data_IF_691607542242
#
_entry.id   IF_691607542242
#
_cell.length_a   1.000
_cell.length_b   1.000
_cell.length_c   1.000
_cell.angle_alpha   90.00
_cell.angle_beta   90.00
_cell.angle_gamma   90.00
#
_symmetry.space_group_name_H-M   'P 1'
#
loop_
_entity.id
_entity.type
_entity.pdbx_description
1 polymer ?
#
# COMPACT_ATOMS: atom_id res chain seq x y z
N UNK A 1 -42.87 -0.20 -29.53
CA UNK A 1 -41.26 -0.40 -29.06
C UNK A 1 -40.84 0.75 -29.58
N UNK A 2 -39.63 1.08 -28.80
CA UNK A 2 -38.62 2.45 -28.74
C UNK A 2 -37.60 1.23 -28.59
N UNK A 3 -36.75 1.46 -29.45
CA UNK A 3 -35.40 0.55 -29.61
C UNK A 3 -34.52 1.74 -29.55
N UNK A 4 -33.84 2.31 -28.17
CA UNK A 4 -32.64 2.66 -28.51
C UNK A 4 -31.20 2.09 -28.24
N UNK A 5 -30.48 1.74 -29.37
CA UNK A 5 -29.33 1.16 -28.72
C UNK A 5 -27.97 2.20 -28.95
N UNK A 6 -27.47 1.40 -28.07
CA UNK A 6 -26.07 2.66 -27.68
C UNK A 6 -25.91 3.81 -27.28
N UNK A 7 -25.32 4.40 -26.47
CA UNK A 7 -25.07 5.73 -25.95
C UNK A 7 -24.76 6.81 -26.75
N UNK A 8 -25.01 8.13 -27.35
CA UNK A 8 -24.73 9.06 -28.31
C UNK A 8 -23.82 9.52 -27.94
N UNK A 9 -22.88 9.26 -26.50
CA UNK A 9 -21.76 10.17 -26.49
C UNK A 9 -20.50 9.00 -26.93
N UNK A 10 -20.75 8.01 -26.43
CA UNK A 10 -19.82 7.19 -26.43
C UNK A 10 -19.47 6.72 -28.43
N UNK A 11 -20.98 6.59 -28.74
CA UNK A 11 -20.47 6.26 -30.43
C UNK A 11 -20.75 7.21 -31.06
N UNK A 12 -20.53 8.35 -30.34
CA UNK A 12 -19.29 9.71 -31.30
C UNK A 12 -18.31 9.72 -30.98
N UNK A 13 -17.59 9.26 -29.85
CA UNK A 13 -16.09 9.16 -29.50
C UNK A 13 -15.64 8.12 -30.18
N UNK A 14 -16.36 7.09 -30.31
CA UNK A 14 -15.56 5.74 -30.94
C UNK A 14 -15.79 6.31 -32.42
N UNK A 15 -16.66 6.86 -32.98
CA UNK A 15 -17.80 6.84 -34.29
C UNK A 15 -18.41 5.63 -35.09
N UNK A 16 -18.99 4.72 -33.66
CA UNK A 16 -19.32 4.08 -34.24
C UNK A 16 -21.11 4.34 -34.81
N UNK A 17 -21.77 3.80 -35.33
CA UNK A 17 -23.07 4.51 -35.92
C UNK A 17 -24.07 3.77 -34.88
N UNK A 18 -25.13 4.56 -34.43
CA UNK A 18 -26.45 4.68 -33.77
C UNK A 18 -27.20 3.94 -34.79
N UNK A 19 -27.52 2.65 -33.90
CA UNK A 19 -28.72 1.62 -34.73
C UNK A 19 -30.14 2.28 -33.89
N UNK A 20 -30.78 3.22 -34.64
CA UNK A 20 -32.41 3.25 -33.81
C UNK A 20 -33.55 2.20 -34.88
N UNK A 21 -34.05 1.40 -34.41
CA UNK A 21 -34.74 0.55 -34.72
C UNK A 21 -36.73 0.97 -33.99
N UNK A 22 -37.78 1.04 -34.78
CA UNK A 22 -38.35 1.48 -34.26
C UNK A 22 -39.66 -0.34 -34.77
N UNK A 23 -39.58 -0.99 -33.73
CA UNK A 23 -40.84 -2.24 -33.72
C UNK A 23 -41.91 -2.02 -33.16
N UNK A 24 -42.76 -2.11 -33.72
CA UNK A 24 -43.82 -1.70 -33.25
C UNK A 24 -45.07 -2.96 -32.93
N UNK A 25 -44.26 -4.06 -33.39
CA UNK A 25 -44.80 -5.41 -32.95
C UNK A 25 -43.41 -6.15 -32.31
N UNK A 26 -43.77 -6.64 -30.87
CA UNK A 26 -42.32 -7.09 -30.17
C UNK A 26 -42.84 -8.36 -29.30
N UNK A 27 -42.44 -9.68 -29.70
CA UNK A 27 -42.94 -11.37 -28.98
C UNK A 27 -42.31 -11.05 -27.68
N UNK A 28 -42.87 -10.70 -26.70
CA UNK A 28 -42.97 -10.58 -25.18
C UNK A 28 -42.47 -11.90 -24.67
N UNK A 29 -43.08 -13.14 -25.26
CA UNK A 29 -42.84 -14.09 -24.86
C UNK A 29 -41.25 -15.11 -25.16
N UNK A 30 -40.71 -14.28 -26.18
CA UNK A 30 -39.17 -14.67 -26.22
C UNK A 30 -38.08 -13.99 -25.07
N UNK A 31 -38.34 -12.79 -24.36
CA UNK A 31 -38.12 -12.17 -23.20
C UNK A 31 -37.87 -13.37 -21.68
N UNK A 32 -36.77 -13.29 -21.12
CA UNK A 32 -36.03 -14.37 -20.81
C UNK A 32 -37.24 -13.71 -18.77
N UNK A 33 -37.86 -14.18 -18.71
CA UNK A 33 -38.42 -13.93 -17.13
C UNK A 33 -39.30 -12.44 -17.47
N UNK A 34 -40.07 -12.60 -18.54
CA UNK A 34 -40.78 -11.80 -18.60
C UNK A 34 -42.18 -11.83 -17.84
N UNK A 35 -42.46 -13.57 -17.96
CA UNK A 35 -43.84 -13.92 -16.79
C UNK A 35 -43.14 -13.46 -15.45
N UNK A 36 -42.22 -13.42 -15.17
CA UNK A 36 -42.12 -13.47 -13.73
C UNK A 36 -42.02 -12.36 -13.11
N UNK A 37 -41.48 -11.34 -13.87
CA UNK A 37 -41.88 -9.51 -13.83
C UNK A 37 -43.52 -9.21 -13.65
N UNK A 38 -43.71 -9.89 -14.60
CA UNK A 38 -45.76 -9.36 -14.95
C UNK A 38 -46.50 -9.63 -13.99
N UNK A 39 -45.63 -10.55 -13.22
CA UNK A 39 -46.74 -11.03 -12.03
C UNK A 39 -46.18 -10.74 -10.34
N UNK A 40 -45.58 -9.40 -10.57
CA UNK A 40 -44.33 -9.07 -9.92
C UNK A 40 -45.87 -8.22 -8.76
N UNK A 41 -45.99 -8.17 -7.70
CA UNK A 41 -46.40 -7.76 -6.62
C UNK A 41 -45.46 -7.21 -5.22
N UNK A 42 -44.82 -6.60 -5.79
CA UNK A 42 -44.27 -5.82 -4.82
C UNK A 42 -43.91 -4.16 -4.75
N UNK A 43 -43.64 -3.45 -3.52
CA UNK A 43 -42.97 -2.36 -3.68
C UNK A 43 -41.91 -1.71 -3.65
N UNK A 44 -40.68 -2.40 -4.26
CA UNK A 44 -40.13 -2.08 -3.90
C UNK A 44 -39.79 -2.21 -5.74
N UNK A 45 -39.05 -1.50 -6.39
CA UNK A 45 -38.47 -1.44 -7.49
C UNK A 45 -37.55 -2.13 -8.11
N UNK A 46 -36.18 -2.07 -7.12
CA UNK A 46 -35.01 -2.52 -6.80
C UNK A 46 -35.06 -4.07 -7.14
N UNK A 47 -36.14 -4.57 -6.45
CA UNK A 47 -36.40 -6.14 -5.61
C UNK A 47 -37.13 -6.85 -7.40
N UNK A 48 -37.37 -5.84 -8.33
CA UNK A 48 -38.09 -6.05 -9.31
C UNK A 48 -37.35 -6.49 -10.75
N UNK A 49 -36.01 -5.36 -10.28
CA UNK A 49 -35.21 -5.29 -11.55
C UNK A 49 -34.73 -7.00 -12.05
N UNK A 50 -34.95 -7.23 -13.12
CA UNK A 50 -33.99 -8.38 -13.29
C UNK A 50 -33.30 -8.28 -14.52
N UNK A 51 -32.25 -9.04 -14.52
CA UNK A 51 -31.17 -8.79 -15.60
C UNK A 51 -31.36 -10.23 -16.34
N UNK A 52 -31.04 -10.33 -17.87
CA UNK A 52 -31.14 -11.69 -18.18
C UNK A 52 -29.66 -11.74 -18.07
N UNK A 53 -29.39 -13.51 -18.79
CA UNK A 53 -28.47 -13.90 -19.33
C UNK A 53 -28.03 -13.64 -20.32
N UNK A 54 -26.92 -13.43 -21.05
CA UNK A 54 -26.27 -12.90 -22.72
C UNK A 54 -27.20 -13.82 -23.05
N UNK A 55 -27.83 -12.93 -24.20
CA UNK A 55 -28.52 -14.01 -25.31
C UNK A 55 -28.49 -13.07 -26.40
N UNK A 56 -28.34 -13.93 -27.35
CA UNK A 56 -28.21 -13.36 -29.15
C UNK A 56 -29.29 -13.02 -29.29
N UNK A 57 -29.31 -11.30 -29.95
CA UNK A 57 -30.47 -11.03 -30.63
C UNK A 57 -30.64 -11.51 -31.82
N UNK A 58 -31.80 -11.79 -32.00
CA UNK A 58 -32.35 -12.10 -33.78
C UNK A 58 -32.14 -10.95 -34.54
N UNK A 59 -31.67 -11.58 -35.99
CA UNK A 59 -31.60 -10.15 -36.38
C UNK A 59 -30.12 -9.47 -36.59
N UNK A 60 -29.65 -9.65 -35.21
CA UNK A 60 -27.57 -9.14 -35.23
C UNK A 60 -27.12 -9.96 -34.69
N UNK A 61 -26.01 -10.03 -34.71
CA UNK A 61 -24.58 -10.59 -34.63
C UNK A 61 -24.01 -10.57 -33.00
N UNK A 62 -24.96 -9.55 -32.24
CA UNK A 62 -24.20 -9.25 -31.20
C UNK A 62 -25.17 -9.94 -29.64
N UNK A 63 -24.06 -10.08 -29.03
CA UNK A 63 -24.57 -10.65 -27.74
C UNK A 63 -25.11 -9.29 -26.74
N UNK A 64 -26.10 -9.45 -26.10
CA UNK A 64 -26.83 -8.60 -25.48
C UNK A 64 -27.21 -9.28 -23.76
N UNK A 65 -27.27 -8.20 -22.70
CA UNK A 65 -27.92 -8.42 -21.43
C UNK A 65 -29.10 -7.78 -21.86
N UNK A 66 -29.92 -7.74 -21.47
CA UNK A 66 -30.83 -6.95 -20.80
C UNK A 66 -31.45 -6.76 -19.51
N UNK A 67 -31.95 -5.53 -19.40
CA UNK A 67 -32.22 -5.11 -17.80
C UNK A 67 -33.98 -4.48 -17.69
N UNK A 68 -34.32 -5.40 -17.39
CA UNK A 68 -36.14 -4.86 -17.03
C UNK A 68 -36.38 -4.37 -15.92
N UNK A 69 -37.41 -3.52 -16.23
CA UNK A 69 -37.83 -2.58 -14.90
C UNK A 69 -39.77 -2.94 -14.94
N UNK A 70 -40.25 -3.11 -14.06
CA UNK A 70 -41.95 -3.29 -14.19
C UNK A 70 -42.32 -1.70 -14.44
N UNK A 71 -42.87 -1.27 -15.15
CA UNK A 71 -44.32 0.09 -14.86
C UNK A 71 -45.30 -0.26 -14.48
N UNK A 72 -45.48 0.08 -13.29
CA UNK A 72 -46.54 0.08 -12.00
C UNK A 72 -47.68 1.34 -12.60
N UNK A 73 -48.80 1.02 -12.53
CA UNK A 73 -49.77 1.72 -12.46
C UNK A 73 -50.37 2.69 -11.23
N UNK A 74 -51.14 3.19 -10.57
CA UNK A 74 -51.24 3.57 -9.35
C UNK A 74 -51.90 3.03 -8.15
N UNK A 75 -52.18 1.52 -8.60
CA UNK A 75 -53.00 0.33 -7.87
C UNK A 75 -51.71 -1.01 -7.59
N UNK A 76 -50.43 -0.45 -8.09
CA UNK A 76 -49.15 -0.95 -8.22
C UNK A 76 -49.18 -1.88 -8.87
N UNK A 77 -50.29 -3.01 -10.19
CA UNK A 77 -50.24 -3.48 -10.89
C UNK A 77 -49.11 -2.98 -12.37
N UNK A 78 -48.37 -4.44 -12.92
CA UNK A 78 -47.44 -4.16 -13.81
C UNK A 78 -48.44 -4.18 -14.53
N UNK A 79 -48.36 -3.06 -15.70
CA UNK A 79 -48.98 -2.64 -17.16
C UNK A 79 -48.03 -2.76 -18.26
N UNK A 80 -46.73 -2.81 -18.00
CA UNK A 80 -45.70 -2.84 -19.33
C UNK A 80 -44.11 -2.83 -18.19
N UNK A 81 -43.31 -2.87 -19.42
CA UNK A 81 -42.06 -2.95 -19.03
C UNK A 81 -41.24 -2.35 -19.68
N UNK A 82 -40.39 -1.37 -19.10
CA UNK A 82 -39.14 -0.04 -19.41
C UNK A 82 -37.72 -1.25 -19.36
N UNK A 83 -36.75 -0.94 -20.56
CA UNK A 83 -35.80 -1.96 -20.10
C UNK A 83 -34.65 -1.05 -21.15
N UNK A 84 -33.78 -1.60 -20.91
CA UNK A 84 -32.19 -1.07 -21.52
C UNK A 84 -31.16 -2.29 -21.85
N UNK A 85 -31.13 -2.44 -22.78
CA UNK A 85 -30.00 -3.47 -23.53
C UNK A 85 -28.60 -3.18 -23.47
N UNK A 86 -28.01 -3.74 -22.70
CA UNK A 86 -26.26 -3.54 -22.31
C UNK A 86 -25.42 -4.75 -23.66
N UNK A 87 -25.27 -4.02 -24.68
CA UNK A 87 -24.17 -4.82 -25.56
C UNK A 87 -22.93 -5.24 -25.45
N UNK A 88 -22.63 -6.72 -25.30
CA UNK A 88 -21.24 -6.82 -25.18
C UNK A 88 -20.11 -5.82 -25.85
N UNK A 89 -20.75 -5.60 -26.92
CA UNK A 89 -19.67 -4.20 -27.51
C UNK A 89 -19.99 -2.70 -26.65
N UNK A 90 -20.61 -2.56 -25.88
CA UNK A 90 -20.94 -1.56 -25.52
C UNK A 90 -19.99 -1.54 -23.53
N UNK A 91 -20.70 -3.13 -23.43
CA UNK A 91 -19.50 -3.02 -22.16
C UNK A 91 -18.30 -3.34 -22.23
N UNK A 92 -17.64 -3.71 -23.87
CA UNK A 92 -16.36 -3.38 -23.95
C UNK A 92 -15.48 -1.64 -24.07
N UNK A 93 -16.31 -1.13 -24.89
CA UNK A 93 -15.64 0.27 -24.87
C UNK A 93 -16.00 0.79 -23.51
N UNK A 94 -17.10 0.76 -22.94
CA UNK A 94 -17.31 0.80 -21.36
C UNK A 94 -16.20 0.78 -20.46
N UNK A 95 -15.35 -0.45 -20.13
CA UNK A 95 -14.78 -1.04 -19.47
C UNK A 95 -13.86 -1.85 -20.23
N UNK A 96 -12.39 -1.25 -20.55
CA UNK A 96 -11.95 -1.99 -21.42
C UNK A 96 -10.94 -2.34 -20.77
N UNK A 97 -10.49 -2.80 -21.35
CA UNK A 97 -9.01 -3.66 -20.76
C UNK A 97 -7.66 -2.99 -20.15
N UNK A 98 -7.18 -3.00 -18.93
CA UNK A 98 -6.54 -1.46 -18.35
C UNK A 98 -4.78 -2.41 -18.61
N UNK A 99 -4.33 -1.37 -19.48
CA UNK A 99 -3.26 -2.26 -19.46
C UNK A 99 -1.95 -1.23 -18.23
N UNK A 100 -1.66 -1.75 -16.59
CA UNK A 100 -1.33 -1.60 -15.98
C UNK A 100 0.03 -1.80 -15.71
N UNK A 101 1.06 -1.30 -14.69
CA UNK A 101 2.19 -2.14 -14.25
C UNK A 101 2.06 -3.70 -13.60
N UNK A 102 0.64 -3.64 -13.16
CA UNK A 102 0.18 -5.05 -12.95
C UNK A 102 -0.41 -6.45 -13.96
N UNK A 103 0.50 -5.66 -15.50
CA UNK A 103 -0.49 -6.34 -16.40
C UNK A 103 -2.10 -6.22 -17.11
N UNK A 104 -2.51 -6.80 -17.38
CA UNK A 104 -3.99 -6.87 -18.40
C UNK A 104 -5.38 -6.78 -17.15
N UNK A 105 -6.15 -5.75 -16.77
CA UNK A 105 -6.72 -5.57 -16.18
C UNK A 105 -7.89 -6.41 -16.76
N UNK A 106 -8.95 -7.12 -16.45
CA UNK A 106 -9.94 -7.50 -16.93
C UNK A 106 -11.04 -7.11 -16.34
N UNK A 107 -12.58 -6.68 -16.20
CA UNK A 107 -13.67 -6.17 -15.97
C UNK A 107 -14.62 -7.67 -17.10
N UNK A 108 -15.44 -8.41 -15.67
CA UNK A 108 -16.45 -9.07 -15.71
C UNK A 108 -17.36 -8.82 -15.41
N UNK A 109 -18.89 -9.04 -15.82
CA UNK A 109 -19.99 -9.12 -15.23
C UNK A 109 -20.61 -10.12 -15.37
N UNK A 110 -20.91 -10.74 -14.31
CA UNK A 110 -21.24 -12.72 -14.25
C UNK A 110 -22.15 -12.64 -13.44
N UNK A 111 -22.97 -13.52 -13.48
CA UNK A 111 -23.63 -14.72 -12.49
C UNK A 111 -22.88 -15.05 -11.37
N UNK A 112 -23.54 -15.09 -10.31
CA UNK A 112 -22.43 -15.85 -9.27
C UNK A 112 -23.55 -16.47 -8.80
N UNK A 113 -23.43 -18.14 -8.25
CA UNK A 113 -24.33 -18.80 -7.23
C UNK A 113 -24.04 -18.99 -5.92
N UNK A 114 -24.60 -19.08 -4.81
CA UNK A 114 -24.32 -19.28 -3.75
C UNK A 114 -23.36 -19.75 -2.81
N UNK A 115 -22.39 -20.30 -3.56
CA UNK A 115 -21.22 -21.30 -3.83
C UNK A 115 -19.97 -20.66 -3.90
N UNK A 116 -20.13 -19.62 -4.72
CA UNK A 116 -19.25 -18.92 -4.99
C UNK A 116 -18.96 -19.26 -6.43
N UNK A 117 -19.54 -19.83 -7.17
CA UNK A 117 -19.75 -20.43 -8.82
C UNK A 117 -19.77 -19.35 -9.74
N UNK A 118 -18.88 -18.63 -10.78
CA UNK A 118 -19.11 -17.60 -11.49
C UNK A 118 -19.07 -18.46 -12.90
N UNK A 119 -20.46 -17.98 -13.75
CA UNK A 119 -20.52 -18.95 -14.68
C UNK A 119 -20.20 -17.30 -16.27
N UNK A 120 -19.42 -18.31 -16.60
CA UNK A 120 -18.30 -17.64 -17.82
C UNK A 120 -19.41 -17.49 -18.54
N UNK A 121 -20.52 -18.09 -19.22
CA UNK A 121 -21.23 -18.15 -20.42
C UNK A 121 -22.02 -17.50 -20.40
N UNK A 122 -22.47 -16.72 -19.11
CA UNK A 122 -23.49 -15.99 -19.18
C UNK A 122 -22.88 -14.57 -18.80
N UNK A 123 -21.77 -14.30 -19.03
CA UNK A 123 -20.83 -12.90 -18.75
C UNK A 123 -20.59 -12.16 -19.59
N UNK A 124 -20.62 -10.97 -19.28
CA UNK A 124 -20.07 -9.79 -20.01
C UNK A 124 -18.31 -9.44 -20.02
N UNK A 125 -17.94 -9.47 -20.90
CA UNK A 125 -16.16 -9.04 -20.80
C UNK A 125 -15.67 -7.82 -21.34
N UNK A 126 -14.99 -7.05 -20.32
CA UNK A 126 -14.25 -5.98 -20.91
C UNK A 126 -13.00 -6.34 -21.97
N UNK A 127 -12.84 -5.44 -23.32
CA UNK A 127 -12.47 -5.52 -24.14
C UNK A 127 -10.49 -6.85 -23.96
N UNK A 128 -10.59 -7.48 -24.65
CA UNK A 128 -9.71 -8.72 -24.38
C UNK A 128 -8.95 -8.65 -25.76
N UNK A 129 -8.28 -8.41 -26.19
CA UNK A 129 -7.06 -7.77 -27.58
C UNK A 129 -6.60 -9.33 -27.38
N UNK A 130 -6.32 -9.91 -26.61
CA UNK A 130 -6.09 -11.73 -26.38
C UNK A 130 -6.92 -12.18 -25.83
N UNK A 131 -7.18 -13.58 -26.33
CA UNK A 131 -8.01 -14.33 -25.58
C UNK A 131 -7.57 -14.71 -23.85
N UNK A 132 -7.42 -13.79 -23.16
CA UNK A 132 -7.40 -13.70 -21.41
C UNK A 132 -7.75 -14.38 -20.78
N UNK A 133 -8.98 -14.43 -20.67
CA UNK A 133 -10.40 -14.99 -20.23
C UNK A 133 -11.51 -15.76 -21.00
N UNK A 134 -11.66 -17.17 -21.49
CA UNK A 134 -12.34 -17.84 -21.34
C UNK A 134 -13.50 -17.57 -21.43
N UNK A 135 -14.45 -16.93 -22.90
CA UNK A 135 -15.60 -16.62 -22.12
C UNK A 135 -16.87 -17.89 -21.94
N UNK A 136 -15.82 -18.82 -21.37
CA UNK A 136 -16.88 -20.33 -21.35
C UNK A 136 -16.67 -21.35 -20.16
N UNK A 137 -17.82 -21.97 -19.45
CA UNK A 137 -17.25 -22.45 -18.25
C UNK A 137 -17.66 -21.57 -16.87
N UNK A 138 -17.28 -22.69 -15.84
CA UNK A 138 -17.46 -21.56 -14.63
C UNK A 138 -16.25 -21.97 -13.87
N UNK A 139 -16.24 -20.31 -12.90
CA UNK A 139 -15.23 -19.92 -12.49
C UNK A 139 -15.40 -20.26 -10.88
N UNK A 140 -14.47 -20.92 -10.01
CA UNK A 140 -14.69 -20.97 -8.65
C UNK A 140 -14.01 -19.85 -7.83
N UNK A 141 -14.26 -19.34 -6.61
CA UNK A 141 -14.03 -18.49 -6.02
C UNK A 141 -13.18 -19.27 -4.76
N UNK A 142 -12.10 -18.73 -4.58
CA UNK A 142 -11.12 -18.82 -3.22
C UNK A 142 -10.83 -17.80 -2.28
N UNK A 143 -11.38 -17.32 -1.51
CA UNK A 143 -11.05 -16.39 -0.19
C UNK A 143 -9.65 -16.51 -0.10
N UNK A 144 -8.55 -14.88 0.07
CA UNK A 144 -7.20 -14.88 0.31
C UNK A 144 -7.44 -13.64 1.34
N UNK A 145 -6.67 -13.16 1.87
CA UNK A 145 -6.38 -12.22 2.79
C UNK A 145 -6.38 -10.82 1.98
N UNK A 146 -6.01 -10.03 1.06
CA UNK A 146 -6.31 -9.26 0.31
C UNK A 146 -6.93 -9.49 -1.09
N UNK A 147 -6.59 -10.12 -1.64
CA UNK A 147 -7.64 -10.74 -3.01
C UNK A 147 -7.66 -12.05 -3.00
N UNK A 148 -9.05 -12.00 -3.71
CA UNK A 148 -9.57 -14.05 -4.34
C UNK A 148 -8.90 -14.53 -5.45
N UNK A 149 -8.23 -15.70 -5.14
CA UNK A 149 -8.10 -16.63 -6.51
C UNK A 149 -9.27 -17.10 -7.05
N UNK A 150 -9.40 -16.83 -8.66
CA UNK A 150 -10.25 -17.52 -9.25
C UNK A 150 -9.89 -18.47 -9.78
N UNK A 151 -10.67 -19.64 -10.19
CA UNK A 151 -9.78 -20.78 -10.56
C UNK A 151 -10.95 -21.13 -11.87
N UNK A 152 -10.19 -21.21 -13.16
CA UNK A 152 -11.04 -22.07 -14.57
C UNK A 152 -10.38 -22.96 -14.93
N UNK A 153 -11.19 -23.71 -15.74
CA UNK A 153 -10.50 -24.96 -16.34
C UNK A 153 -9.13 -24.21 -17.18
N UNK A 154 -9.09 -23.12 -17.92
CA UNK A 154 -7.72 -22.87 -18.83
C UNK A 154 -6.86 -22.11 -17.73
N UNK A 155 -6.68 -21.88 -16.54
CA UNK A 155 -5.83 -20.83 -15.40
C UNK A 155 -6.52 -20.36 -14.44
N UNK A 156 -5.60 -19.32 -13.40
CA UNK A 156 -6.31 -18.84 -12.64
C UNK A 156 -5.87 -17.43 -12.68
N UNK A 157 -6.92 -16.97 -11.86
CA UNK A 157 -6.56 -15.19 -11.95
C UNK A 157 -7.08 -14.74 -10.39
N UNK A 158 -6.57 -13.60 -10.03
CA UNK A 158 -6.10 -12.67 -9.29
C UNK A 158 -7.40 -11.84 -9.27
N UNK A 159 -7.92 -11.03 -7.84
CA UNK A 159 -8.78 -10.33 -7.92
C UNK A 159 -9.90 -10.26 -7.19
N UNK A 160 -10.74 -8.74 -7.42
CA UNK A 160 -11.84 -8.83 -6.24
C UNK A 160 -13.34 -8.80 -7.21
N UNK A 161 -14.07 -9.62 -6.47
CA UNK A 161 -15.64 -9.22 -6.84
C UNK A 161 -16.66 -8.58 -5.65
N UNK A 162 -17.22 -7.62 -6.24
CA UNK A 162 -18.65 -7.25 -5.59
C UNK A 162 -19.91 -7.75 -6.40
N UNK A 163 -20.66 -8.41 -5.59
CA UNK A 163 -22.38 -7.77 -5.63
C UNK A 163 -22.80 -7.08 -5.87
N UNK A 164 -23.56 -7.26 -7.30
CA UNK A 164 -24.99 -6.24 -7.14
C UNK A 164 -25.87 -6.76 -6.43
N UNK A 165 -26.83 -5.52 -6.04
CA UNK A 165 -28.10 -5.81 -5.06
C UNK A 165 -29.24 -6.14 -6.47
N UNK A 166 -28.57 -6.74 -7.68
CA UNK A 166 -29.37 -7.09 -8.71
C UNK A 166 -29.04 -8.56 -9.07
N UNK A 167 -30.24 -8.84 -9.12
CA UNK A 167 -30.96 -10.29 -9.68
C UNK A 167 -30.57 -10.82 -11.09
N UNK A 168 -30.12 -11.78 -11.78
CA UNK A 168 -30.48 -12.21 -12.57
C UNK A 168 -31.59 -12.75 -12.98
N UNK A 169 -32.23 -13.74 -14.01
CA UNK A 169 -33.72 -14.06 -14.69
C UNK A 169 -33.40 -15.03 -13.43
N UNK A 170 -32.85 -15.93 -13.36
CA UNK A 170 -32.07 -17.24 -12.74
C UNK A 170 -32.35 -17.07 -11.24
N UNK A 171 -32.48 -15.87 -10.22
CA UNK A 171 -32.50 -15.54 -8.90
C UNK A 171 -31.03 -15.69 -8.63
N UNK A 172 -29.66 -15.70 -9.33
CA UNK A 172 -28.37 -15.65 -9.05
C UNK A 172 -28.20 -14.00 -8.92
N UNK A 173 -27.73 -13.60 -7.58
CA UNK A 173 -26.68 -12.01 -8.03
C UNK A 173 -26.10 -12.15 -8.81
N UNK A 174 -25.68 -10.84 -9.27
CA UNK A 174 -24.67 -10.40 -10.56
C UNK A 174 -23.14 -9.97 -9.55
N UNK A 175 -22.55 -10.61 -10.15
CA UNK A 175 -20.71 -9.86 -9.58
C UNK A 175 -20.38 -9.45 -11.04
N UNK A 176 -19.65 -7.77 -10.27
CA UNK A 176 -18.61 -7.28 -10.79
C UNK A 176 -17.48 -7.96 -10.52
N UNK A 177 -16.59 -8.18 -11.47
CA UNK A 177 -15.04 -8.45 -10.97
C UNK A 177 -14.06 -7.81 -11.61
N UNK A 178 -13.35 -7.92 -11.17
CA UNK A 178 -11.60 -7.17 -11.81
C UNK A 178 -10.60 -8.43 -11.50
N UNK A 179 -10.40 -8.70 -12.85
CA UNK A 179 -9.10 -10.20 -12.86
C UNK A 179 -8.30 -9.58 -13.21
N UNK A 180 -7.07 -10.40 -12.97
CA UNK A 180 -5.32 -9.98 -13.57
C UNK A 180 -5.12 -12.08 -13.61
N UNK A 181 -4.36 -12.53 -14.56
CA UNK A 181 -3.91 -13.30 -14.51
C UNK A 181 -2.99 -13.53 -13.16
N UNK A 182 -2.93 -14.91 -12.69
CA UNK A 182 -1.90 -15.07 -11.24
C UNK A 182 -0.72 -15.26 -11.98
N UNK A 183 -0.12 -15.52 -13.28
CA UNK A 183 1.23 -15.74 -13.65
C UNK A 183 1.65 -14.29 -14.25
N UNK A 184 0.86 -12.93 -14.61
CA UNK A 184 1.15 -11.59 -14.23
C UNK A 184 1.40 -11.36 -13.18
N UNK A 185 0.96 -11.72 -12.17
CA UNK A 185 0.90 -11.33 -10.81
C UNK A 185 2.08 -11.58 -10.11
N UNK A 186 2.33 -13.22 -10.26
CA UNK A 186 3.17 -13.67 -10.01
C UNK A 186 4.40 -13.09 -10.19
N UNK A 187 5.06 -12.70 -11.21
CA UNK A 187 6.04 -12.38 -12.29
C UNK A 187 6.09 -10.72 -11.69
N UNK A 188 5.42 -10.02 -11.58
CA UNK A 188 5.23 -8.79 -10.47
C UNK A 188 6.24 -8.80 -9.14
N UNK A 189 5.29 -9.55 -8.82
CA UNK A 189 5.59 -9.85 -6.94
C UNK A 189 7.07 -10.52 -6.96
N UNK A 190 7.46 -11.56 -8.35
CA UNK A 190 9.08 -11.87 -7.99
C UNK A 190 9.97 -10.70 -8.39
N UNK A 191 9.47 -9.78 -9.37
CA UNK A 191 10.34 -8.32 -9.85
C UNK A 191 10.87 -7.44 -8.59
N UNK A 192 9.62 -7.33 -8.26
CA UNK A 192 9.36 -6.71 -7.08
C UNK A 192 10.21 -6.85 -5.87
N UNK A 193 10.04 -8.43 -5.41
CA UNK A 193 11.13 -9.19 -4.33
C UNK A 193 12.13 -8.85 -4.98
N UNK A 194 12.54 -9.03 -6.16
CA UNK A 194 14.52 -9.23 -6.40
C UNK A 194 14.11 -7.58 -6.38
N UNK A 195 13.70 -6.82 -6.91
CA UNK A 195 14.31 -5.54 -6.36
C UNK A 195 14.26 -5.02 -4.92
N UNK A 196 13.58 -5.48 -4.38
CA UNK A 196 14.09 -5.20 -2.83
C UNK A 196 15.01 -5.60 -2.14
N UNK A 197 14.86 -7.44 -2.58
CA UNK A 197 16.05 -7.91 -2.12
C UNK A 197 17.82 -7.25 -2.76
N UNK A 198 17.94 -7.00 -4.00
CA UNK A 198 18.62 -6.01 -4.15
C UNK A 198 19.15 -5.00 -3.61
N UNK A 199 18.03 -3.68 -3.46
CA UNK A 199 18.09 -2.68 -2.57
C UNK A 199 18.23 -2.67 -0.96
N UNK A 200 18.42 -3.96 -0.64
CA UNK A 200 18.21 -4.59 0.99
C UNK A 200 19.55 -4.64 0.91
N UNK A 201 20.12 -5.40 -0.22
CA UNK A 201 21.58 -5.72 -0.11
C UNK A 201 22.78 -4.65 -0.37
N UNK A 202 22.50 -3.79 -1.39
CA UNK A 202 22.98 -2.79 -1.57
C UNK A 202 23.11 -2.00 -0.25
N UNK A 203 22.06 -1.55 0.30
CA UNK A 203 21.46 -0.68 1.83
C UNK A 203 22.85 -1.36 2.61
N UNK A 204 22.83 -2.87 2.70
CA UNK A 204 23.74 -3.13 3.68
C UNK A 204 25.02 -3.42 3.43
N UNK A 205 25.80 -3.44 2.48
CA UNK A 205 27.06 -2.67 1.94
C UNK A 205 27.66 -1.70 2.02
N UNK A 206 26.52 -0.57 2.12
CA UNK A 206 27.02 1.00 1.84
C UNK A 206 27.35 1.18 3.51
N UNK A 207 26.20 0.35 4.36
CA UNK A 207 26.41 0.30 5.73
C UNK A 207 27.80 -0.22 6.29
N UNK A 208 27.97 -1.44 5.76
CA UNK A 208 29.45 -1.99 6.04
C UNK A 208 30.66 -1.03 5.46
N UNK A 209 30.57 -0.60 4.68
CA UNK A 209 31.09 0.11 3.97
C UNK A 209 31.66 1.56 4.51
N UNK A 210 30.70 2.35 5.26
CA UNK A 210 30.15 3.63 5.98
C UNK A 210 31.17 3.19 7.47
N UNK A 211 30.59 1.70 7.94
CA UNK A 211 31.01 1.63 9.13
C UNK A 211 32.69 1.38 9.21
N UNK A 212 32.82 0.67 8.21
CA UNK A 212 34.56 0.30 7.92
C UNK A 212 35.31 1.74 7.70
N UNK A 213 35.15 2.69 7.09
CA UNK A 213 35.56 3.86 7.13
C UNK A 213 35.32 4.55 8.20
N UNK A 214 34.19 4.69 9.02
CA UNK A 214 34.45 5.49 10.78
C UNK A 214 35.46 4.74 11.33
N UNK A 215 35.03 3.38 11.57
CA UNK A 215 36.50 2.48 12.18
C UNK A 215 37.81 2.92 11.67
N UNK A 216 38.27 3.00 10.71
CA UNK A 216 39.52 3.02 10.30
C UNK A 216 39.86 5.12 10.05
N UNK A 217 38.85 5.70 10.10
CA UNK A 217 39.14 7.14 9.71
C UNK A 217 39.09 7.51 11.63
N UNK A 218 38.49 7.19 12.41
CA UNK A 218 38.20 8.05 13.69
C UNK A 218 38.89 6.77 15.08
N UNK A 219 38.28 6.00 14.75
CA UNK A 219 37.92 4.48 15.98
C UNK A 219 39.90 4.22 16.26
N UNK A 220 40.07 3.91 15.03
CA UNK A 220 41.53 3.20 15.02
C UNK A 220 42.34 3.79 15.49
N UNK A 221 42.40 5.66 14.92
CA UNK A 221 43.40 6.12 15.62
C UNK A 221 43.48 6.69 17.27
N UNK A 222 42.17 6.69 17.63
CA UNK A 222 41.71 7.06 18.70
C UNK A 222 42.71 5.93 19.70
N UNK A 223 42.12 4.52 19.66
CA UNK A 223 42.31 3.42 20.36
C UNK A 223 44.12 3.70 20.05
N UNK A 224 44.34 3.66 18.74
CA UNK A 224 46.20 3.95 18.81
C UNK A 224 46.78 5.05 19.99
N UNK A 225 46.62 5.82 19.74
CA UNK A 225 46.73 7.15 20.88
C UNK A 225 46.55 6.76 22.50
N UNK A 226 45.08 6.29 22.41
CA UNK A 226 45.48 5.59 23.75
C UNK A 226 46.49 4.69 24.55
N UNK A 227 46.30 3.92 23.56
CA UNK A 227 47.01 2.81 23.65
C UNK A 227 49.13 3.06 23.77
N UNK A 228 49.22 4.36 22.65
CA UNK A 228 50.52 4.75 22.67
C UNK A 228 50.82 5.55 24.30
N UNK A 229 49.47 5.75 24.64
CA UNK A 229 49.18 6.70 26.24
C UNK A 229 50.03 5.74 26.85
N UNK A 230 49.25 4.20 27.06
CA UNK A 230 49.58 3.47 28.27
C UNK A 230 50.73 3.00 27.99
N UNK A 231 51.26 2.78 27.59
CA UNK A 231 52.61 2.11 26.80
C UNK A 231 53.60 3.03 27.02
N UNK A 232 53.50 4.24 27.29
CA UNK A 232 54.47 5.48 26.95
C UNK A 232 55.17 5.73 25.82
N UNK A 233 54.85 5.39 24.87
CA UNK A 233 56.02 5.21 23.68
C UNK A 233 55.01 6.53 22.47
N UNK A 234 54.30 7.57 22.82
CA UNK A 234 53.66 8.76 22.41
C UNK A 234 54.78 9.17 21.33
N UNK A 235 54.68 9.51 20.57
CA UNK A 235 55.16 10.02 19.15
C UNK A 235 54.45 10.98 18.62
N UNK A 236 54.60 11.93 17.86
CA UNK A 236 53.75 12.50 16.66
C UNK A 236 53.05 11.66 16.13
N UNK A 237 53.74 10.73 15.32
CA UNK A 237 52.75 9.46 14.65
C UNK A 237 52.30 8.81 15.40
N UNK A 238 51.83 9.06 16.52
CA UNK A 238 50.47 8.35 17.33
C UNK A 238 49.58 9.17 17.72
N UNK A 239 49.27 10.62 16.94
CA UNK A 239 48.03 11.45 17.36
C UNK A 239 47.03 10.57 16.67
N UNK A 240 46.07 10.71 17.22
CA UNK A 240 44.91 10.42 16.65
C UNK A 240 44.36 11.33 15.43
N UNK A 241 44.60 12.50 15.52
CA UNK A 241 44.36 13.61 14.06
C UNK A 241 42.91 14.18 14.45
N UNK A 242 42.41 13.99 15.63
CA UNK A 242 41.21 14.91 16.10
C UNK A 242 42.01 15.76 17.10
N UNK A 243 41.43 16.98 17.30
CA UNK A 243 42.18 18.02 17.86
C UNK A 243 41.32 17.82 19.33
N UNK A 244 40.63 17.17 19.28
CA UNK A 244 40.22 17.16 21.26
C UNK A 244 40.89 15.91 21.69
N UNK A 245 41.32 14.86 21.01
CA UNK A 245 41.34 13.78 21.32
C UNK A 245 43.11 13.70 21.35
N UNK A 246 44.01 14.68 20.53
CA UNK A 246 45.01 14.78 20.54
C UNK A 246 45.52 15.59 21.67
N UNK A 247 44.83 16.94 22.15
CA UNK A 247 44.82 17.65 23.22
C UNK A 247 44.30 17.01 24.56
N UNK A 248 43.41 16.28 24.73
CA UNK A 248 43.13 14.77 25.81
C UNK A 248 44.19 14.13 26.10
N UNK A 249 45.31 13.62 25.18
CA UNK A 249 46.23 13.09 25.33
C UNK A 249 47.21 13.56 25.79
N UNK A 250 47.72 14.85 25.07
CA UNK A 250 48.82 15.75 25.71
C UNK A 250 48.27 16.30 26.99
N UNK A 251 47.45 16.22 27.32
CA UNK A 251 47.01 16.95 28.72
C UNK A 251 47.38 15.25 30.04
N UNK A 252 46.68 14.40 29.42
CA UNK A 252 47.05 13.42 30.31
C UNK A 252 48.51 12.52 30.54
N UNK A 253 49.09 13.30 29.17
CA UNK A 253 50.52 13.14 29.14
C UNK A 253 51.63 14.01 30.15
N UNK A 254 51.39 15.30 29.76
CA UNK A 254 52.00 16.08 30.74
C UNK A 254 51.36 15.99 32.07
N UNK A 255 50.18 15.45 32.40
CA UNK A 255 49.76 14.92 33.82
C UNK A 255 50.60 14.25 34.44
N UNK A 256 50.74 12.67 33.80
CA UNK A 256 51.43 11.47 33.89
C UNK A 256 52.89 12.25 34.47
N UNK A 257 53.60 13.06 33.48
CA UNK A 257 54.97 13.24 34.02
C UNK A 257 54.97 14.33 34.82
N UNK A 258 54.39 14.97 35.40
CA UNK A 258 54.13 16.07 36.88
C UNK A 258 53.66 14.63 38.00
N UNK A 259 53.05 14.12 37.69
CA UNK A 259 52.92 12.86 38.85
C UNK A 259 53.45 11.88 38.89
N UNK A 260 54.77 11.62 37.87
CA UNK A 260 56.09 10.62 37.97
C UNK A 260 56.98 11.93 39.08
N UNK A 261 56.75 13.52 39.30
CA UNK A 261 57.70 14.18 40.22
C UNK A 261 57.14 14.77 41.53
N UNK A 262 55.50 14.18 41.46
CA UNK A 262 55.02 14.68 42.62
C UNK A 262 53.82 13.32 43.31
N UNK A 263 54.69 12.05 43.83
CA UNK A 263 53.72 10.84 44.86
C UNK A 263 52.17 11.80 45.15
N UNK A 264 51.71 10.55 44.03
CA UNK A 264 50.10 10.56 44.27
C UNK A 264 49.32 11.16 44.80
N UNK A 265 48.71 12.45 43.96
CA UNK A 265 46.96 12.66 43.85
C UNK A 265 46.91 13.26 42.84
N UNK A 266 45.12 13.42 42.98
CA UNK A 266 44.17 14.00 41.32
C UNK A 266 44.52 15.78 41.68
N UNK A 267 45.45 16.80 40.47
CA UNK A 267 45.56 17.89 40.73
C UNK A 267 44.32 18.22 41.26
N UNK A 268 44.63 19.83 41.76
CA UNK A 268 43.63 20.08 42.41
C UNK A 268 42.44 20.70 41.55
N UNK A 269 43.14 21.47 40.12
CA UNK A 269 42.16 21.89 39.73
C UNK A 269 41.06 20.51 39.16
N UNK A 270 41.54 19.21 38.95
CA UNK A 270 40.16 18.28 38.16
C UNK A 270 39.58 18.38 39.66
N UNK A 271 40.10 18.16 40.37
CA UNK A 271 39.20 17.82 41.41
C UNK A 271 38.21 18.71 41.88
N UNK A 272 38.65 20.57 41.68
CA UNK A 272 37.85 21.45 41.47
C UNK A 272 36.62 21.35 40.31
N UNK A 273 37.34 21.14 39.55
CA UNK A 273 36.42 21.17 38.33
C UNK A 273 35.03 20.00 38.68
N UNK A 274 35.73 18.58 38.85
CA UNK A 274 34.84 17.34 39.03
C UNK A 274 33.58 18.08 40.45
N UNK A 275 34.34 18.34 41.33
CA UNK A 275 33.10 19.06 42.92
C UNK A 275 31.82 20.41 41.83
N UNK A 276 32.84 21.03 41.02
CA UNK A 276 32.14 22.14 40.38
C UNK A 276 30.97 21.68 39.33
N UNK A 277 31.18 20.52 38.37
CA UNK A 277 30.22 19.50 38.05
C UNK A 277 29.50 18.52 38.42
N UNK A 278 29.49 18.03 39.83
CA UNK A 278 28.64 17.42 40.50
C UNK A 278 27.57 18.61 40.97
N UNK A 279 28.59 19.50 41.55
CA UNK A 279 27.39 20.64 41.95
C UNK A 279 26.01 21.25 41.10
N UNK A 280 26.80 21.49 39.42
CA UNK A 280 26.44 21.60 38.63
C UNK A 280 24.92 20.73 38.42
N UNK A 281 25.40 19.14 38.18
CA UNK A 281 24.36 18.39 38.26
C UNK A 281 23.01 17.92 39.32
N UNK A 282 23.30 18.19 40.51
CA UNK A 282 22.74 18.55 41.55
C UNK A 282 21.27 20.04 41.18
N UNK A 283 21.73 20.87 40.70
CA UNK A 283 20.89 21.83 40.15
C UNK A 283 19.95 21.47 38.67
N UNK A 284 20.06 20.20 38.54
CA UNK A 284 19.13 19.68 37.32
C UNK A 284 17.61 19.61 37.92
N UNK A 285 16.86 19.63 37.45
CA UNK A 285 15.78 18.78 37.79
C UNK A 285 14.99 17.48 37.21
N UNK A 286 14.59 16.68 38.18
CA UNK A 286 14.46 15.10 37.97
C UNK A 286 14.10 14.80 36.16
N UNK A 287 13.76 15.75 35.50
CA UNK A 287 13.43 15.90 34.36
C UNK A 287 14.75 16.00 33.47
N UNK A 288 15.43 16.78 33.66
CA UNK A 288 16.91 17.19 32.85
C UNK A 288 17.44 15.95 33.59
N UNK A 289 17.36 15.34 34.90
CA UNK A 289 18.58 14.34 35.07
C UNK A 289 18.52 13.36 34.32
N UNK A 290 17.25 12.82 34.07
CA UNK A 290 16.66 11.38 32.85
C UNK A 290 17.12 11.62 31.61
N UNK A 291 17.06 12.92 31.17
CA UNK A 291 17.61 13.38 29.72
C UNK A 291 19.00 13.66 30.05
N UNK A 292 19.90 13.69 30.83
CA UNK A 292 20.97 13.64 30.55
C UNK A 292 21.66 11.68 30.85
N UNK A 293 20.93 11.42 31.76
CA UNK A 293 21.05 9.72 31.60
C UNK A 293 21.29 8.94 30.51
N UNK A 294 19.93 9.49 29.91
CA UNK A 294 20.02 9.03 28.67
C UNK A 294 20.88 9.54 27.04
N UNK A 295 21.03 10.31 27.48
CA UNK A 295 22.59 11.32 26.73
C UNK A 295 23.74 10.56 27.17
N UNK A 296 24.05 10.20 28.28
CA UNK A 296 25.28 9.30 29.30
C UNK A 296 24.98 8.01 28.23
N UNK A 297 23.71 7.58 28.32
CA UNK A 297 23.69 5.99 27.50
C UNK A 297 23.75 6.05 26.42
N UNK A 298 23.85 7.01 25.48
CA UNK A 298 24.03 7.19 24.03
C UNK A 298 22.80 7.14 22.96
N UNK A 299 21.84 7.54 23.62
CA UNK A 299 20.15 7.91 22.95
C UNK A 299 20.19 9.38 22.21
N UNK A 300 19.85 9.10 21.55
CA UNK A 300 19.07 10.65 20.27
C UNK A 300 18.07 11.23 21.06
N UNK A 301 17.69 12.77 21.11
CA UNK A 301 16.96 13.67 21.58
C UNK A 301 15.89 12.71 21.03
N UNK A 302 15.25 12.58 20.02
CA UNK A 302 14.31 11.82 19.56
C UNK A 302 13.74 10.34 20.11
N UNK A 303 14.92 9.30 20.52
CA UNK A 303 14.53 8.24 21.00
C UNK A 303 14.74 8.57 22.61
N UNK A 304 15.01 9.84 23.37
CA UNK A 304 15.00 10.24 24.98
C UNK A 304 13.01 10.90 24.82
N UNK A 305 13.08 11.42 23.80
CA UNK A 305 11.48 12.09 23.78
C UNK A 305 10.26 10.62 24.00
N UNK A 306 10.76 9.84 23.04
CA UNK A 306 9.99 8.47 23.24
C UNK A 306 9.96 7.58 24.49
N UNK A 307 11.08 7.48 25.09
CA UNK A 307 11.31 6.99 26.18
C UNK A 307 10.63 7.77 27.65
N UNK A 308 10.59 8.86 27.33
CA UNK A 308 10.28 9.62 28.27
C UNK A 308 8.43 9.97 28.39
N UNK A 309 8.19 9.67 27.32
CA UNK A 309 6.65 9.63 26.97
C UNK A 309 6.07 11.29 26.34
N UNK A 310 7.08 11.75 26.05
CA UNK A 310 7.00 13.31 25.86
C UNK A 310 7.47 14.10 24.24
N UNK A 311 6.60 15.45 23.86
CA UNK A 311 7.37 15.65 22.87
C UNK A 311 8.46 15.91 22.54
N UNK A 312 8.97 15.70 21.48
CA UNK A 312 10.50 15.99 20.87
C UNK A 312 10.27 17.82 21.38
N UNK A 313 9.32 18.43 21.09
CA UNK A 313 9.89 19.90 21.58
C UNK A 313 10.14 20.28 22.94
N UNK A 314 9.40 19.36 24.11
CA UNK A 314 9.58 18.97 25.37
C UNK A 314 10.62 18.49 25.86
N UNK A 315 11.27 17.45 25.00
CA UNK A 315 12.92 16.84 25.07
C UNK A 315 13.72 18.02 24.92
N UNK A 316 14.11 18.59 23.35
CA UNK A 316 14.39 19.75 23.57
C UNK A 316 14.67 21.08 24.58
N UNK A 317 13.51 21.49 24.92
CA UNK A 317 13.34 22.09 25.93
C UNK A 317 14.45 21.90 27.28
N UNK A 318 14.35 20.69 27.60
CA UNK A 318 14.68 19.86 28.72
C UNK A 318 16.41 19.91 28.64
N UNK A 319 16.38 19.37 27.49
CA UNK A 319 18.01 19.47 26.71
C UNK A 319 18.91 21.12 26.70
N UNK A 320 18.04 21.73 25.97
CA UNK A 320 18.81 23.10 26.45
C UNK A 320 18.89 23.95 27.55
N UNK A 321 17.75 23.78 28.68
CA UNK A 321 17.83 23.71 29.93
C UNK A 321 19.08 23.16 30.53
N UNK A 322 19.06 21.70 30.43
CA UNK A 322 20.43 21.33 31.04
C UNK A 322 21.90 21.72 30.61
N UNK A 323 21.70 21.77 29.36
CA UNK A 323 22.95 22.22 28.45
C UNK A 323 23.49 23.45 29.26
N UNK A 324 22.09 24.84 29.02
CA UNK A 324 22.88 25.63 30.27
C UNK A 324 23.23 26.03 31.58
N UNK A 325 22.13 24.74 32.66
CA UNK A 325 23.25 24.42 33.52
C UNK A 325 24.25 23.83 34.14
N UNK A 326 24.63 23.05 32.71
CA UNK A 326 25.72 22.53 32.63
C UNK A 326 27.00 23.40 32.26
N UNK A 327 26.84 24.40 31.95
CA UNK A 327 27.95 25.76 31.07
C UNK A 327 28.02 24.93 30.13
N UNK A 328 27.53 24.01 29.09
CA UNK A 328 27.61 23.15 28.09
C UNK A 328 27.07 24.16 26.85
N UNK A 329 28.10 24.56 26.12
CA UNK A 329 28.22 25.53 24.82
C UNK A 329 27.91 24.65 23.57
N UNK A 330 26.70 24.17 23.49
CA UNK A 330 26.54 23.42 22.50
C UNK A 330 27.06 24.90 21.00
N UNK A 331 28.11 24.42 20.04
CA UNK A 331 28.67 25.46 19.07
C UNK A 331 27.41 24.46 17.93
#
# INVERSE_FOLDING_TARGET
VVFFRGNADIARAEQVQLHNRWNLEFDTSALPGYEQIMQFDGNRLVESCLWTDRLELSDTWEDVQLLYVPVLDSTGKVRGLCGMEMSNLYFRLSYPMVEGSCGNIVTVLAPMDKKGNIYLDKAMFGDTKETYLSPSGTMTVKKGKYYNTYSTAFGNYIGRHELLELKSCNGMPLAVLTLISEANYEKLTADNRRDWIIGTLLFLILLLVVSVSMSRRFVKPILRSLKALQEDTLTDENLSGISEVDALVDFMQKKRNTEKLENGGIPPNIEEMLKAFALRVETLTPSERMVLQYYVDGYTIQEIASLLYISIGTARKHNTNMNRKLGITVR
#
